data_IF_729194329852
#
_entry.id   IF_729194329852
#
_cell.length_a   1.000
_cell.length_b   1.000
_cell.length_c   1.000
_cell.angle_alpha   90.00
_cell.angle_beta   90.00
_cell.angle_gamma   90.00
#
_symmetry.space_group_name_H-M   'P 1'
#
loop_
_entity.id
_entity.type
_entity.pdbx_description
1 polymer ?
#
# COMPACT_ATOMS: atom_id res chain seq x y z
N UNK A 1 6.57 45.20 -27.67
CA UNK A 1 5.69 44.32 -28.11
C UNK A 1 6.29 42.88 -27.86
N UNK A 2 6.35 41.49 -27.39
CA UNK A 2 6.72 39.88 -27.61
C UNK A 2 8.24 40.01 -27.33
N UNK A 3 8.70 39.61 -26.55
CA UNK A 3 8.89 38.59 -25.66
C UNK A 3 10.02 38.18 -25.11
N UNK A 4 10.30 37.55 -23.17
CA UNK A 4 11.14 37.24 -22.96
C UNK A 4 12.10 36.17 -23.32
N UNK A 5 13.43 35.93 -22.98
CA UNK A 5 14.28 36.27 -21.73
C UNK A 5 15.44 34.90 -21.38
N UNK A 6 16.38 34.85 -21.37
CA UNK A 6 16.56 33.81 -21.29
C UNK A 6 17.13 33.11 -19.89
N UNK A 7 17.76 32.06 -19.70
CA UNK A 7 18.34 31.06 -18.97
C UNK A 7 18.40 31.59 -17.92
N UNK A 8 17.97 31.08 -16.60
CA UNK A 8 18.06 31.13 -15.40
C UNK A 8 18.14 29.53 -14.05
N UNK A 9 19.36 28.82 -14.06
CA UNK A 9 19.87 28.37 -13.44
C UNK A 9 19.31 28.71 -11.88
N UNK A 10 18.30 27.18 -11.42
CA UNK A 10 17.55 26.97 -10.23
C UNK A 10 18.82 26.33 -9.02
N UNK A 11 19.65 27.28 -8.47
CA UNK A 11 20.26 26.67 -6.96
C UNK A 11 19.02 26.15 -6.15
N UNK A 12 19.83 24.55 -5.81
CA UNK A 12 18.96 24.15 -4.61
C UNK A 12 19.88 24.96 -3.66
N UNK A 13 18.78 25.40 -2.41
CA UNK A 13 19.24 25.86 -0.99
C UNK A 13 18.32 24.86 -0.41
N UNK A 14 18.84 23.85 0.70
CA UNK A 14 18.66 23.31 1.99
C UNK A 14 19.73 23.10 2.44
N UNK A 15 19.80 24.53 3.44
CA UNK A 15 21.16 24.12 4.51
C UNK A 15 20.30 23.44 5.61
N UNK A 16 21.05 21.97 6.05
CA UNK A 16 20.78 21.63 7.13
C UNK A 16 22.47 20.97 7.76
N UNK A 17 22.45 21.76 9.00
CA UNK A 17 23.98 21.27 9.69
C UNK A 17 23.52 20.60 10.87
N UNK A 18 24.70 19.46 10.79
CA UNK A 18 24.85 18.88 12.30
C UNK A 18 23.95 17.81 12.54
N UNK A 19 23.70 16.37 12.82
CA UNK A 19 24.64 15.49 13.11
C UNK A 19 24.23 13.87 13.20
N UNK A 20 25.37 13.08 12.59
CA UNK A 20 25.33 11.66 12.65
C UNK A 20 23.68 10.47 12.51
N UNK A 21 24.78 9.64 11.53
CA UNK A 21 23.65 8.98 11.20
C UNK A 21 23.38 8.23 9.72
N UNK A 22 24.36 7.74 8.96
CA UNK A 22 24.45 7.03 7.69
C UNK A 22 23.03 6.80 7.09
N UNK A 23 22.49 7.32 6.17
CA UNK A 23 21.52 6.79 5.11
C UNK A 23 21.97 7.14 4.18
N UNK A 24 22.90 6.50 3.46
CA UNK A 24 22.71 7.13 1.75
C UNK A 24 21.66 6.33 0.93
N UNK A 25 21.11 7.65 1.39
CA UNK A 25 20.04 7.74 -0.15
C UNK A 25 20.85 9.27 -1.14
N UNK A 26 21.73 8.33 -2.03
CA UNK A 26 21.77 9.13 -3.00
C UNK A 26 20.78 9.22 -4.28
N UNK A 27 20.97 9.76 -5.13
CA UNK A 27 20.31 9.93 -5.92
C UNK A 27 19.52 8.84 -6.86
N UNK A 28 18.61 8.27 -6.52
CA UNK A 28 18.12 7.26 -7.50
C UNK A 28 18.77 7.06 -9.21
N UNK A 29 18.73 6.51 -9.81
CA UNK A 29 19.41 6.40 -11.31
C UNK A 29 18.45 6.40 -11.86
N UNK A 30 18.26 7.04 -12.70
CA UNK A 30 17.09 7.42 -13.84
C UNK A 30 16.32 5.51 -14.45
N UNK A 31 17.77 4.72 -15.07
CA UNK A 31 17.56 3.55 -15.25
C UNK A 31 16.48 2.43 -13.97
N UNK A 32 16.84 2.67 -12.99
CA UNK A 32 16.01 2.00 -11.36
C UNK A 32 14.87 2.97 -11.55
N UNK A 33 14.38 3.99 -11.51
CA UNK A 33 13.37 4.75 -11.83
C UNK A 33 12.11 4.47 -13.03
N UNK A 34 12.87 3.86 -14.02
CA UNK A 34 12.39 3.64 -15.14
C UNK A 34 12.23 1.87 -15.30
N UNK A 35 13.01 1.33 -14.30
CA UNK A 35 12.22 -0.40 -13.57
C UNK A 35 11.25 0.14 -13.11
N UNK A 36 11.38 0.34 -12.15
CA UNK A 36 10.41 0.32 -11.10
C UNK A 36 9.09 1.46 -11.65
N UNK A 37 9.01 1.94 -12.50
CA UNK A 37 7.72 2.53 -13.13
C UNK A 37 7.03 1.55 -13.97
N UNK A 38 8.07 1.10 -14.96
CA UNK A 38 7.64 -0.39 -15.59
C UNK A 38 6.80 -1.57 -14.82
N UNK A 39 7.29 -1.90 -13.40
CA UNK A 39 7.00 -2.91 -12.47
C UNK A 39 5.53 -2.30 -11.60
N UNK A 40 6.19 -1.42 -11.86
CA UNK A 40 4.49 -0.38 -11.03
C UNK A 40 2.83 -0.82 -11.72
N UNK A 41 3.23 -0.34 -13.48
CA UNK A 41 2.35 -0.40 -14.51
C UNK A 41 2.17 -2.07 -14.55
N UNK A 42 2.55 -2.96 -14.30
CA UNK A 42 2.71 -4.54 -14.73
C UNK A 42 1.44 -4.34 -13.74
N UNK A 43 1.27 -4.31 -12.66
CA UNK A 43 0.11 -4.66 -11.53
C UNK A 43 -1.58 -4.27 -12.21
N UNK A 44 -2.44 -4.83 -12.18
CA UNK A 44 -3.97 -4.44 -12.91
C UNK A 44 -4.67 -4.49 -11.27
N UNK A 45 -5.41 -3.77 -11.25
CA UNK A 45 -6.10 -2.91 -10.31
C UNK A 45 -7.79 -3.55 -10.85
N UNK A 46 -8.24 -4.21 -9.48
CA UNK A 46 -9.87 -5.04 -9.95
C UNK A 46 -10.65 -4.44 -8.85
N UNK A 47 -12.15 -4.75 -8.98
CA UNK A 47 -12.92 -4.31 -7.71
C UNK A 47 -13.03 -5.76 -7.21
N UNK A 48 -12.97 -5.70 -5.86
CA UNK A 48 -12.94 -7.33 -5.02
C UNK A 48 -14.36 -7.17 -4.48
N UNK A 49 -15.17 -7.66 -4.36
CA UNK A 49 -16.75 -7.72 -3.03
C UNK A 49 -15.74 -7.68 -1.92
N UNK A 50 -16.09 -6.38 -1.17
CA UNK A 50 -16.11 -6.52 0.27
C UNK A 50 -15.84 -7.58 1.42
N UNK A 51 -17.18 -8.46 0.90
CA UNK A 51 -17.66 -9.20 1.87
C UNK A 51 -16.73 -10.61 1.83
N UNK A 52 -15.75 -10.27 0.30
CA UNK A 52 -15.03 -11.51 0.31
C UNK A 52 -13.59 -12.04 1.10
N UNK A 53 -13.54 -10.80 1.38
CA UNK A 53 -11.88 -10.21 1.75
C UNK A 53 -11.35 -10.67 3.08
N UNK A 54 -10.84 -11.64 3.56
CA UNK A 54 -10.06 -12.45 4.49
C UNK A 54 -9.48 -11.41 5.58
N UNK A 55 -9.46 -11.15 6.44
CA UNK A 55 -8.39 -9.98 7.30
C UNK A 55 -7.23 -11.48 7.67
N UNK A 56 -5.61 -11.10 8.09
CA UNK A 56 -5.04 -11.89 7.80
C UNK A 56 -4.14 -11.54 9.61
N UNK A 57 -4.91 -10.44 9.68
CA UNK A 57 -4.06 -9.57 11.11
C UNK A 57 -5.09 -8.44 11.84
N UNK A 58 -4.98 -8.78 13.11
CA UNK A 58 -6.09 -7.37 13.87
C UNK A 58 -5.15 -5.79 13.42
N UNK A 59 -5.94 -5.12 13.73
CA UNK A 59 -6.37 -3.74 13.57
C UNK A 59 -5.97 -2.44 14.63
N UNK A 60 -5.64 -1.56 14.86
CA UNK A 60 -6.06 -0.51 15.31
C UNK A 60 -7.36 0.23 14.84
N UNK A 61 -8.51 0.22 15.97
CA UNK A 61 -9.98 0.52 15.57
C UNK A 61 -9.97 2.09 15.54
N UNK A 62 -9.13 2.68 16.28
CA UNK A 62 -9.00 4.43 16.42
C UNK A 62 -8.30 4.64 15.03
N UNK A 63 -7.40 3.97 15.03
CA UNK A 63 -6.62 4.30 13.58
C UNK A 63 -7.46 4.21 12.13
N UNK A 64 -8.21 3.09 12.28
CA UNK A 64 -9.06 2.97 11.06
C UNK A 64 -9.98 3.63 11.26
N UNK A 65 -11.19 4.76 12.66
CA UNK A 65 -12.08 4.67 12.43
C UNK A 65 -11.85 6.71 11.91
N UNK A 66 -10.19 6.91 12.42
CA UNK A 66 -9.77 8.30 11.97
C UNK A 66 -9.20 8.33 10.36
N UNK A 67 -9.14 7.13 9.70
CA UNK A 67 -8.93 7.07 8.00
C UNK A 67 -10.12 7.02 7.64
N UNK A 68 -10.59 6.09 8.55
CA UNK A 68 -12.69 6.26 7.86
C UNK A 68 -13.29 7.87 7.31
N UNK A 69 -13.23 8.63 8.50
CA UNK A 69 -13.45 10.19 8.68
C UNK A 69 -12.86 11.14 7.43
N UNK A 70 -11.67 10.58 7.06
CA UNK A 70 -10.48 10.93 6.31
C UNK A 70 -11.03 10.58 4.72
N UNK A 71 -11.08 9.79 4.67
CA UNK A 71 -11.63 8.94 3.53
C UNK A 71 -12.54 9.50 2.95
N UNK A 72 -13.54 9.45 3.61
CA UNK A 72 -15.02 9.86 3.60
C UNK A 72 -15.01 11.58 3.38
N UNK A 73 -14.38 12.32 3.80
CA UNK A 73 -13.97 13.80 3.87
C UNK A 73 -13.40 14.14 2.23
N UNK A 74 -12.74 13.14 1.95
CA UNK A 74 -12.05 13.03 0.25
C UNK A 74 -12.61 12.98 -0.65
N UNK A 75 -14.33 12.32 -0.30
CA UNK A 75 -14.88 11.21 -1.30
C UNK A 75 -13.83 10.44 -2.35
N UNK A 76 -12.61 10.02 -1.95
CA UNK A 76 -11.71 8.92 -3.12
C UNK A 76 -11.29 8.20 -2.10
N UNK A 77 -11.40 6.90 -2.79
CA UNK A 77 -10.13 6.06 -2.59
C UNK A 77 -8.92 6.14 -3.49
N UNK A 78 -7.74 6.05 -3.01
CA UNK A 78 -6.75 6.85 -3.73
C UNK A 78 -5.35 5.39 -3.51
N UNK A 79 -5.57 4.52 -2.38
CA UNK A 79 -4.39 3.53 -2.53
C UNK A 79 -5.37 2.46 -2.79
N UNK A 80 -4.84 1.05 -3.48
CA UNK A 80 -5.08 -0.44 -3.88
C UNK A 80 -4.55 -0.78 -2.59
N UNK A 81 -5.48 -2.17 -2.39
CA UNK A 81 -5.19 -2.56 -1.53
C UNK A 81 -4.49 -4.59 -1.31
N UNK A 82 -4.05 -5.10 -1.04
CA UNK A 82 -3.01 -5.69 -1.52
C UNK A 82 -3.86 -7.47 -0.92
N UNK A 83 -3.70 -8.19 -1.31
CA UNK A 83 -4.56 -9.13 -1.82
C UNK A 83 -3.98 -10.34 -2.09
N UNK A 84 -4.22 -11.93 -1.80
CA UNK A 84 -3.86 -12.96 -1.95
C UNK A 84 -4.61 -13.67 -2.55
N UNK A 85 -4.31 -14.25 -3.92
CA UNK A 85 -5.11 -14.33 -4.95
C UNK A 85 -5.92 -15.43 -5.11
N UNK A 86 -5.18 -16.48 -4.43
CA UNK A 86 -5.80 -17.93 -3.92
C UNK A 86 -7.55 -17.85 -2.89
N UNK A 87 -7.13 -17.26 -1.81
CA UNK A 87 -8.02 -17.68 -0.66
C UNK A 87 -8.51 -15.60 -0.23
N UNK A 88 -8.24 -15.40 -1.54
CA UNK A 88 -8.53 -13.60 -0.77
C UNK A 88 -8.14 -12.95 0.56
N UNK A 89 -7.26 -12.99 0.78
CA UNK A 89 -6.15 -13.03 1.92
C UNK A 89 -5.95 -11.42 2.15
N UNK A 90 -5.94 -10.43 3.02
CA UNK A 90 -5.58 -9.26 2.79
C UNK A 90 -4.11 -9.10 3.39
N UNK A 91 -3.45 -9.12 2.48
CA UNK A 91 -1.62 -8.93 2.76
C UNK A 91 -1.29 -7.32 3.24
N UNK A 92 -2.07 -6.38 2.80
CA UNK A 92 -1.92 -5.05 3.15
C UNK A 92 -3.20 -4.04 3.24
N UNK A 93 -3.29 -3.21 4.02
CA UNK A 93 -4.45 -2.47 4.09
C UNK A 93 -5.68 -3.19 4.35
N UNK A 94 -5.70 -3.66 6.28
CA UNK A 94 -6.97 -4.05 7.02
C UNK A 94 -7.02 -2.95 7.64
N UNK A 95 -6.73 -1.73 7.69
CA UNK A 95 -7.29 -0.16 8.55
C UNK A 95 -8.29 -0.10 7.13
N UNK A 96 -7.63 0.11 5.88
CA UNK A 96 -8.78 0.53 4.46
C UNK A 96 -9.44 -0.27 4.39
N UNK A 97 -9.68 -1.84 4.96
CA UNK A 97 -10.79 -3.01 5.07
C UNK A 97 -11.65 -2.48 5.99
N UNK A 98 -11.27 -2.51 6.88
CA UNK A 98 -12.10 -1.68 7.85
C UNK A 98 -12.83 -0.19 7.64
N UNK A 99 -12.18 0.82 7.06
CA UNK A 99 -12.60 1.68 6.38
C UNK A 99 -13.81 1.50 5.39
N UNK A 100 -13.97 0.74 4.31
CA UNK A 100 -15.00 0.27 3.22
C UNK A 100 -15.58 -0.36 4.09
N UNK A 101 -16.21 -1.37 5.19
CA UNK A 101 -17.28 -1.72 6.04
C UNK A 101 -17.93 -0.50 6.55
N UNK A 102 -16.84 0.61 7.60
CA UNK A 102 -17.72 1.72 8.03
C UNK A 102 -18.28 2.19 7.25
N UNK A 103 -17.72 2.52 5.68
CA UNK A 103 -18.60 3.52 4.77
C UNK A 103 -19.56 2.42 4.02
N UNK A 104 -19.91 1.65 4.28
CA UNK A 104 -20.82 0.30 3.84
C UNK A 104 -20.34 0.34 2.04
N UNK A 105 -19.32 0.15 1.96
CA UNK A 105 -18.38 0.08 0.42
C UNK A 105 -18.76 -1.51 -0.30
N UNK A 106 -19.44 -1.64 -1.01
CA UNK A 106 -19.48 -3.24 -1.96
C UNK A 106 -18.41 -3.34 -2.39
N UNK A 107 -17.37 -2.58 -2.42
CA UNK A 107 -16.33 -3.26 -3.24
C UNK A 107 -15.00 -2.09 -3.01
N UNK A 108 -14.41 -3.30 -2.61
CA UNK A 108 -12.59 -1.71 -2.68
C UNK A 108 -11.96 -2.36 -4.27
N UNK A 109 -10.71 -1.47 -4.17
CA UNK A 109 -9.25 -1.81 -5.38
C UNK A 109 -8.54 -2.38 -5.39
N UNK A 110 -8.42 -3.44 -5.37
CA UNK A 110 -7.51 -4.24 -5.04
C UNK A 110 -6.09 -4.70 -5.99
N UNK A 111 -5.42 -4.94 -5.56
CA UNK A 111 -4.15 -5.63 -6.41
C UNK A 111 -3.66 -7.23 -6.41
N UNK A 112 -4.25 -8.17 -7.01
CA UNK A 112 -4.21 -9.47 -6.67
C UNK A 112 -2.88 -10.50 -7.01
N UNK A 113 -1.87 -10.75 -5.78
CA UNK A 113 -0.38 -11.63 -5.93
C UNK A 113 -0.50 -12.44 -5.48
N UNK A 114 0.44 -13.52 -5.70
CA UNK A 114 0.87 -14.57 -5.41
C UNK A 114 1.85 -14.08 -4.50
N UNK A 115 2.00 -15.30 -3.23
CA UNK A 115 3.23 -14.82 -2.19
C UNK A 115 4.24 -15.54 -2.91
N UNK A 116 4.83 -16.46 -4.12
CA UNK A 116 5.40 -16.50 -4.86
C UNK A 116 6.02 -14.95 -6.20
N UNK A 117 5.19 -13.98 -6.14
CA UNK A 117 5.46 -12.84 -7.14
C UNK A 117 7.12 -12.37 -6.32
N UNK A 118 8.06 -12.46 -7.44
CA UNK A 118 9.64 -12.12 -6.87
C UNK A 118 9.50 -10.53 -6.26
N UNK A 119 8.44 -9.47 -6.98
CA UNK A 119 8.65 -8.51 -6.21
C UNK A 119 7.88 -7.93 -4.98
N UNK A 120 7.16 -8.95 -4.52
CA UNK A 120 6.51 -8.89 -3.15
C UNK A 120 7.04 -9.58 -1.60
N UNK A 121 7.67 -8.89 -0.97
CA UNK A 121 8.67 -9.32 0.51
C UNK A 121 7.52 -8.90 1.19
N UNK A 122 7.89 -10.51 2.11
CA UNK A 122 7.01 -10.30 3.36
C UNK A 122 8.35 -10.60 4.39
N UNK A 123 8.12 -10.22 5.64
CA UNK A 123 8.72 -9.99 6.67
C UNK A 123 7.87 -9.64 7.92
N UNK A 124 8.25 -10.45 8.80
CA UNK A 124 8.40 -9.92 10.67
C UNK A 124 8.23 -8.50 10.75
N UNK A 125 7.54 -7.20 11.81
CA UNK A 125 8.08 -6.71 12.24
C UNK A 125 9.05 -6.33 13.67
N UNK A 126 8.92 -7.49 14.35
CA UNK A 126 9.90 -7.76 15.40
C UNK A 126 11.23 -7.75 15.06
N UNK A 127 11.46 -8.63 14.02
CA UNK A 127 12.84 -9.01 13.51
C UNK A 127 12.40 -9.80 12.19
N UNK A 128 13.83 -9.40 11.30
CA UNK A 128 14.07 -10.04 9.85
C UNK A 128 14.36 -11.47 9.91
N UNK A 129 13.34 -12.40 9.43
CA UNK A 129 13.92 -13.69 9.11
C UNK A 129 12.18 -14.27 8.15
N UNK A 130 12.60 -15.43 8.03
CA UNK A 130 11.91 -16.09 7.42
C UNK A 130 10.12 -16.28 7.77
N UNK A 131 9.06 -15.77 6.95
CA UNK A 131 8.23 -15.70 7.55
C UNK A 131 7.14 -17.04 7.27
N UNK A 132 6.27 -17.70 8.17
CA UNK A 132 5.43 -18.97 8.04
C UNK A 132 4.22 -18.17 6.68
N UNK A 133 4.24 -18.45 5.81
CA UNK A 133 3.42 -17.92 4.81
C UNK A 133 2.33 -18.95 5.08
N UNK A 134 1.90 -19.73 5.52
CA UNK A 134 1.40 -21.19 6.07
C UNK A 134 0.40 -20.36 7.22
N UNK A 135 1.23 -20.15 7.86
CA UNK A 135 0.46 -19.37 9.11
C UNK A 135 -0.26 -18.20 8.82
N UNK A 136 0.11 -17.36 8.23
CA UNK A 136 -1.30 -16.19 7.14
C UNK A 136 -1.85 -17.10 6.31
N UNK A 137 -1.81 -17.55 5.99
CA UNK A 137 -3.18 -18.45 5.31
C UNK A 137 -4.24 -18.75 6.32
N UNK A 138 -3.09 -19.88 7.29
CA UNK A 138 -4.15 -20.52 8.37
C UNK A 138 -4.93 -18.93 9.25
N UNK A 139 -4.58 -18.31 9.48
CA UNK A 139 -5.26 -17.07 10.15
C UNK A 139 -6.22 -16.45 9.81
N UNK A 140 -6.24 -16.51 7.71
CA UNK A 140 -7.04 -16.01 7.63
C UNK A 140 -8.10 -16.63 6.78
N UNK A 141 -7.52 -18.12 6.35
CA UNK A 141 -8.89 -19.38 6.95
C UNK A 141 -10.02 -19.38 8.12
N UNK A 142 -9.37 -19.56 8.70
CA UNK A 142 -9.95 -20.04 10.29
C UNK A 142 -10.73 -18.79 10.87
N UNK A 143 -10.34 -17.50 10.23
CA UNK A 143 -10.69 -16.34 10.88
C UNK A 143 -10.85 -15.85 12.04
N UNK A 144 -9.39 -16.31 12.69
CA UNK A 144 -8.62 -16.11 13.52
C UNK A 144 -7.71 -14.87 13.21
N UNK A 145 -7.07 -13.81 13.07
CA UNK A 145 -6.00 -12.84 12.66
C UNK A 145 -5.10 -13.26 13.43
N UNK A 146 -3.61 -12.48 12.98
CA UNK A 146 -2.54 -12.18 13.77
C UNK A 146 -2.79 -11.38 14.20
N UNK A 147 -1.94 -11.14 15.68
CA UNK A 147 -2.15 -9.68 16.49
C UNK A 147 -1.38 -8.94 15.46
N UNK A 148 -1.95 -7.70 15.67
CA UNK A 148 -2.06 -6.09 15.28
C UNK A 148 -0.34 -5.84 15.07
N UNK A 149 0.08 -5.72 13.85
CA UNK A 149 1.92 -5.70 13.14
C UNK A 149 2.38 -7.18 13.39
N UNK A 150 1.76 -7.85 13.40
CA UNK A 150 2.97 -9.35 12.84
C UNK A 150 3.37 -9.28 11.64
N UNK A 151 3.20 -9.41 11.07
CA UNK A 151 3.71 -9.24 9.02
C UNK A 151 3.69 -7.84 8.55
N UNK A 152 5.35 -7.83 7.76
CA UNK A 152 5.05 -6.45 6.70
C UNK A 152 4.99 -7.11 5.34
N UNK A 153 4.29 -6.92 4.67
CA UNK A 153 4.42 -7.02 3.12
C UNK A 153 4.99 -6.03 2.26
N UNK A 154 6.02 -6.08 1.30
CA UNK A 154 6.32 -4.72 0.66
C UNK A 154 6.49 -5.48 -0.73
N UNK A 155 5.40 -4.64 -1.83
CA UNK A 155 5.75 -4.63 -3.14
C UNK A 155 6.85 -3.74 -3.57
N UNK A 156 7.55 -3.67 -4.25
CA UNK A 156 8.45 -3.37 -5.10
C UNK A 156 8.08 -2.06 -5.60
N UNK A 157 7.03 -2.04 -6.37
CA UNK A 157 6.04 -0.65 -7.30
C UNK A 157 4.67 -1.15 -6.79
N UNK A 158 3.71 0.47 -6.36
CA UNK A 158 2.70 0.13 -6.28
C UNK A 158 1.79 0.97 -7.03
N UNK A 159 0.97 0.67 -7.79
CA UNK A 159 0.14 1.62 -8.63
C UNK A 159 -0.71 2.64 -7.87
N UNK A 160 -1.04 3.65 -7.96
CA UNK A 160 -2.03 4.50 -7.53
C UNK A 160 -3.29 4.18 -7.73
N UNK A 161 -4.31 4.55 -7.08
CA UNK A 161 -5.68 4.50 -7.35
C UNK A 161 -5.98 6.07 -7.06
N UNK A 162 -7.29 6.32 -8.13
CA UNK A 162 -8.14 7.51 -7.55
C UNK A 162 -9.52 7.26 -8.01
N UNK A 163 -10.73 6.47 -7.12
CA UNK A 163 -11.98 6.05 -7.31
C UNK A 163 -12.79 6.88 -6.56
N UNK A 164 -13.71 7.19 -6.48
CA UNK A 164 -14.94 7.96 -6.37
C UNK A 164 -15.65 6.67 -5.10
N UNK A 165 -15.77 7.56 -3.87
CA UNK A 165 -16.47 6.61 -3.46
C UNK A 165 -18.21 5.90 -3.56
N UNK A 166 -18.27 6.71 -4.33
CA UNK A 166 -20.04 6.23 -5.17
C UNK A 166 -20.17 4.91 -5.81
N UNK A 167 -18.49 4.94 -6.56
CA UNK A 167 -17.98 3.98 -7.68
C UNK A 167 -17.56 2.63 -6.59
N UNK A 168 -17.50 2.75 -5.23
CA UNK A 168 -17.64 1.76 -4.58
C UNK A 168 -18.60 1.07 -4.04
N UNK A 169 -19.82 1.61 -3.92
CA UNK A 169 -20.92 1.71 -3.90
C UNK A 169 -22.08 0.14 -4.52
#
# INVERSE_FOLDING_TARGET
MALFGPEVVFQAFFSWHDTCGVTSKGPMSEENALSISKRASSYTIVKIPVGQLRPTEEINFERARTLAKMIAKRGLWTRPMLVEHRHLLIMDGHHRYSCATELSLSSVPCILLSYDDPNLHVTYWSEPGPVAVDRIIQAGLSGVPLSYKTIRHKLVALPSCSVDLDDLR
#
